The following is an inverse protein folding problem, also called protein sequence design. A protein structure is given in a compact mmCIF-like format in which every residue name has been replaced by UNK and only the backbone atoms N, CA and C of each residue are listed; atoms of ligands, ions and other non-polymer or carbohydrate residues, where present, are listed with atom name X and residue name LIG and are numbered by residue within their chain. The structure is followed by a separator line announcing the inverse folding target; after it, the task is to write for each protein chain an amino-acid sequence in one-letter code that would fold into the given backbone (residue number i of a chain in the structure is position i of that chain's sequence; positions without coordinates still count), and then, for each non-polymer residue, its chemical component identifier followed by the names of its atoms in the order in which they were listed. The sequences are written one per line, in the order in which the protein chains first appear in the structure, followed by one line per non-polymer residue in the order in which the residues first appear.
data_IF_318289996035
#
_entry.id   IF_318289996035
#
_cell.length_a   1.000
_cell.length_b   1.000
_cell.length_c   1.000
_cell.angle_alpha   90.00
_cell.angle_beta   90.00
_cell.angle_gamma   90.00
#
_symmetry.space_group_name_H-M   'P 1'
#
loop_
_entity.id
_entity.type
_entity.pdbx_description
1 polymer ?
#
# COMPACT_ATOMS: atom_id res chain seq x y z
N UNK A 1 18.55 -2.13 -3.61
CA UNK A 1 19.17 -0.79 -4.56
C UNK A 1 19.25 0.57 -3.27
N UNK A 2 19.93 1.42 -3.19
CA UNK A 2 19.92 2.58 -1.83
C UNK A 2 19.38 2.14 -1.01
N UNK A 3 20.49 1.08 -0.40
CA UNK A 3 20.26 0.38 1.20
C UNK A 3 20.52 1.07 2.05
N UNK A 4 21.60 1.96 1.62
CA UNK A 4 22.77 2.42 3.15
C UNK A 4 22.18 3.88 3.11
N UNK A 5 22.31 4.41 4.50
CA UNK A 5 22.08 5.86 4.88
C UNK A 5 22.58 7.33 3.86
N UNK A 6 21.72 7.59 3.65
CA UNK A 6 22.23 9.20 2.49
C UNK A 6 20.80 9.70 2.89
N UNK A 7 21.74 11.25 3.76
CA UNK A 7 20.88 12.18 4.17
C UNK A 7 20.53 13.09 3.20
N UNK A 8 21.42 13.15 1.65
CA UNK A 8 20.91 13.48 0.89
C UNK A 8 20.05 12.97 0.11
N UNK A 9 19.87 11.53 0.36
CA UNK A 9 18.65 10.89 -0.48
C UNK A 9 19.38 10.74 -2.12
N UNK A 10 20.63 10.42 -1.99
CA UNK A 10 21.00 10.47 -3.94
C UNK A 10 21.11 11.86 -4.76
N UNK A 11 20.46 12.83 -4.17
CA UNK A 11 20.08 13.95 -4.40
C UNK A 11 18.59 14.00 -5.42
N UNK A 12 17.75 13.18 -4.80
CA UNK A 12 16.60 13.31 -5.89
C UNK A 12 15.48 13.07 -4.22
N UNK A 13 14.06 13.27 -4.71
CA UNK A 13 13.16 13.30 -3.77
C UNK A 13 12.70 11.73 -3.58
N UNK A 14 12.84 11.24 -2.08
CA UNK A 14 12.95 10.32 -1.47
C UNK A 14 11.46 9.68 -1.17
N UNK A 15 10.72 9.47 -2.81
CA UNK A 15 9.23 8.99 -2.67
C UNK A 15 8.97 8.19 -3.62
N UNK A 16 8.46 7.05 -3.32
CA UNK A 16 7.86 6.13 -4.41
C UNK A 16 7.38 6.18 -5.38
N UNK A 17 7.07 7.08 -5.80
CA UNK A 17 6.04 7.54 -7.29
C UNK A 17 6.32 6.74 -8.55
N UNK A 18 6.47 6.59 -9.30
CA UNK A 18 6.63 5.65 -10.51
C UNK A 18 7.68 6.67 -11.49
N UNK A 19 7.39 8.12 -11.41
CA UNK A 19 8.71 9.05 -12.07
C UNK A 19 10.39 8.02 -11.20
N UNK A 20 10.40 8.33 -10.25
CA UNK A 20 11.68 7.92 -9.11
C UNK A 20 11.73 6.93 -9.31
N UNK A 21 11.09 5.49 -10.14
CA UNK A 21 11.29 4.67 -9.76
C UNK A 21 12.03 3.59 -11.03
N UNK A 22 12.58 4.73 -11.97
CA UNK A 22 13.60 4.28 -13.24
C UNK A 22 14.47 3.03 -12.74
N UNK A 23 15.33 3.91 -11.97
CA UNK A 23 16.54 3.19 -11.52
C UNK A 23 16.36 1.59 -10.81
N UNK A 24 14.96 1.31 -9.99
CA UNK A 24 14.64 0.07 -9.61
C UNK A 24 14.33 -0.95 -10.80
N UNK A 25 13.35 -0.06 -12.06
CA UNK A 25 12.77 -0.42 -12.81
C UNK A 25 14.35 -1.49 -13.60
N UNK A 26 15.58 -0.86 -14.10
CA UNK A 26 16.60 -0.97 -14.60
C UNK A 26 17.34 -1.97 -13.73
N UNK A 27 17.49 -2.17 -12.59
CA UNK A 27 17.76 -3.20 -11.50
C UNK A 27 17.14 -4.93 -11.79
N UNK A 28 15.90 -4.59 -11.96
CA UNK A 28 15.22 -5.96 -12.02
C UNK A 28 15.23 -6.30 -12.97
N UNK A 29 15.23 -5.72 -14.36
CA UNK A 29 15.80 -6.68 -15.68
C UNK A 29 16.95 -6.75 -15.68
N UNK A 30 17.82 -6.17 -15.10
CA UNK A 30 19.31 -6.33 -14.86
C UNK A 30 19.34 -7.86 -14.24
N UNK A 31 18.63 -8.06 -12.66
CA UNK A 31 18.58 -9.54 -12.34
C UNK A 31 17.72 -10.44 -12.30
N UNK A 32 16.57 -10.24 -13.27
CA UNK A 32 15.38 -10.91 -13.55
C UNK A 32 14.41 -11.19 -12.90
N UNK A 33 14.59 -10.08 -11.98
CA UNK A 33 13.58 -9.34 -10.75
C UNK A 33 11.83 -10.11 -11.12
N UNK A 34 11.34 -10.70 -10.64
CA UNK A 34 9.79 -10.73 -10.71
C UNK A 34 8.93 -9.79 -10.31
N UNK A 35 9.30 -8.98 -9.42
CA UNK A 35 9.06 -7.88 -8.59
C UNK A 35 9.64 -7.16 -7.89
N UNK A 36 9.65 -5.12 -7.75
CA UNK A 36 9.63 -4.47 -7.58
C UNK A 36 9.33 -3.84 -6.31
N UNK A 37 9.98 -3.81 -4.90
CA UNK A 37 9.14 -2.86 -4.05
C UNK A 37 10.22 -1.88 -3.80
N UNK A 38 9.51 -0.21 -2.90
CA UNK A 38 10.33 0.74 -3.02
C UNK A 38 9.55 1.32 -1.72
N UNK A 39 10.33 2.25 -1.21
CA UNK A 39 9.94 3.34 0.13
C UNK A 39 10.25 4.26 -0.02
N UNK A 40 9.17 5.30 0.59
CA UNK A 40 9.73 6.65 1.15
C UNK A 40 10.58 7.05 1.94
N UNK A 41 11.28 8.12 2.75
CA UNK A 41 12.28 8.30 3.13
C UNK A 41 12.28 7.82 4.32
N UNK A 42 10.88 7.93 5.31
CA UNK A 42 10.59 7.38 6.85
C UNK A 42 9.69 6.04 6.66
N UNK A 43 9.20 5.35 5.08
CA UNK A 43 9.17 4.01 5.32
C UNK A 43 7.67 3.71 5.54
N UNK A 44 7.26 4.75 5.42
CA UNK A 44 5.51 5.06 5.89
C UNK A 44 5.01 4.65 4.57
N UNK A 45 5.16 5.10 3.41
CA UNK A 45 4.55 4.84 1.81
C UNK A 45 5.41 3.36 1.14
N UNK A 46 4.52 2.97 0.46
CA UNK A 46 5.34 1.85 -0.95
C UNK A 46 5.03 2.66 -1.80
N UNK A 47 5.50 1.39 -2.74
CA UNK A 47 5.52 1.69 -4.28
C UNK A 47 6.11 -0.21 -4.94
N UNK A 48 4.91 -0.68 -5.93
CA UNK A 48 5.33 -2.05 -6.53
C UNK A 48 5.57 -1.79 -7.98
N UNK A 49 6.42 -2.48 -8.45
CA UNK A 49 6.66 -2.55 -9.95
C UNK A 49 6.64 -4.45 -9.92
N UNK A 50 5.34 -4.40 -11.21
CA UNK A 50 5.61 -5.76 -11.89
C UNK A 50 6.87 -6.38 -12.53
N UNK A 51 7.19 -7.63 -12.57
CA UNK A 51 7.58 -8.21 -13.73
C UNK A 51 8.28 -7.50 -14.81
N UNK A 52 7.07 -6.79 -15.82
CA UNK A 52 6.90 -6.59 -17.04
C UNK A 52 7.47 -4.73 -16.67
N UNK A 53 7.78 -4.28 -15.95
CA UNK A 53 8.31 -2.76 -15.64
C UNK A 53 6.93 -1.88 -14.45
N UNK A 54 5.65 -2.62 -15.02
CA UNK A 54 4.63 -1.95 -15.01
C UNK A 54 4.45 -1.26 -13.14
N UNK A 55 4.00 0.06 -13.26
CA UNK A 55 3.77 0.71 -11.66
C UNK A 55 2.80 0.43 -11.54
N UNK A 56 2.12 -0.46 -10.14
CA UNK A 56 1.18 -0.72 -9.65
C UNK A 56 -0.02 0.54 -8.67
N UNK A 57 -0.70 1.10 -8.84
CA UNK A 57 -0.89 2.18 -8.15
C UNK A 57 -1.51 1.52 -6.67
N UNK A 58 -1.26 2.81 -6.34
CA UNK A 58 -1.73 2.33 -4.55
C UNK A 58 -3.10 2.19 -4.42
N UNK A 59 -4.20 2.69 -4.88
CA UNK A 59 -5.48 2.21 -5.05
C UNK A 59 -5.99 0.75 -5.74
N UNK A 60 -4.61 0.38 -6.60
CA UNK A 60 -5.07 -0.96 -7.25
C UNK A 60 -4.75 -2.01 -6.03
N UNK A 61 -3.52 -1.64 -5.41
CA UNK A 61 -2.95 -2.52 -4.26
C UNK A 61 -3.61 -2.58 -3.47
N UNK A 62 -4.55 -1.47 -2.63
CA UNK A 62 -5.40 -1.37 -1.68
C UNK A 62 -6.36 -2.62 -1.52
N UNK A 63 -7.12 -2.50 -3.26
CA UNK A 63 -7.98 -3.43 -3.26
C UNK A 63 -7.36 -5.10 -3.56
N UNK A 64 -6.70 -5.11 -4.06
CA UNK A 64 -6.03 -6.37 -4.23
C UNK A 64 -5.63 -6.72 -2.64
N UNK A 65 -4.98 -6.10 -2.13
CA UNK A 65 -4.99 -6.58 -0.30
C UNK A 65 -6.02 -6.80 0.32
N UNK A 66 -7.59 -6.04 0.32
CA UNK A 66 -8.66 -5.61 0.62
C UNK A 66 -9.00 -7.35 0.16
N UNK A 67 -8.90 -7.71 -0.97
CA UNK A 67 -9.21 -8.93 -1.36
C UNK A 67 -8.76 -10.29 -1.22
N UNK A 68 -7.17 -10.47 -1.02
CA UNK A 68 -6.24 -10.95 -0.54
C UNK A 68 -6.33 -11.24 1.06
N UNK A 69 -6.69 -10.70 2.03
CA UNK A 69 -7.20 -10.42 3.49
C UNK A 69 -8.56 -11.36 3.21
N UNK A 70 -9.54 -10.85 2.71
CA UNK A 70 -10.23 -11.49 2.83
C UNK A 70 -11.11 -13.37 2.17
N UNK A 71 -10.50 -13.09 1.00
CA UNK A 71 -10.75 -14.60 0.09
C UNK A 71 -9.51 -15.44 0.65
N UNK A 72 -8.32 -14.88 0.88
CA UNK A 72 -7.49 -16.03 1.05
C UNK A 72 -6.85 -16.09 2.66
N UNK A 73 -6.84 -15.08 3.19
CA UNK A 73 -6.51 -15.21 4.87
C UNK A 73 -7.63 -15.31 5.99
N UNK A 74 -9.29 -15.28 5.23
CA UNK A 74 -10.15 -15.62 5.61
C UNK A 74 -10.65 -14.10 6.58
N UNK A 75 -10.50 -13.20 6.83
CA UNK A 75 -10.87 -11.58 7.67
C UNK A 75 -11.93 -11.73 6.88
N UNK A 76 -12.92 -12.62 7.62
CA UNK A 76 -14.79 -12.06 7.20
C UNK A 76 -15.57 -11.22 8.03
N UNK A 77 -14.69 -10.85 8.79
CA UNK A 77 -15.47 -9.92 9.91
C UNK A 77 -14.34 -8.53 9.81
N UNK A 78 -15.23 -7.80 9.91
CA UNK A 78 -14.43 -6.21 9.75
C UNK A 78 -15.32 -5.15 8.58
N UNK A 79 -14.74 -4.13 8.50
CA UNK A 79 -14.53 -3.03 7.35
C UNK A 79 -13.41 -2.39 7.03
N UNK A 80 -13.61 -2.48 5.88
CA UNK A 80 -12.16 -1.53 5.14
C UNK A 80 -12.58 0.43 5.15
N UNK A 81 -11.36 0.58 5.58
CA UNK A 81 -11.42 2.39 5.28
C UNK A 81 -10.31 2.90 4.20
N UNK A 82 -10.71 3.97 3.58
CA UNK A 82 -10.61 4.77 2.62
C UNK A 82 -10.57 6.35 2.99
N UNK A 83 -9.72 7.21 2.31
CA UNK A 83 -10.56 8.67 2.03
C UNK A 83 -11.16 9.20 1.13
N UNK A 84 -11.86 10.22 0.81
CA UNK A 84 -12.13 10.63 0.33
C UNK A 84 -11.90 10.78 -1.58
N UNK A 85 -10.08 11.03 -1.11
CA UNK A 85 -9.35 11.04 -2.38
C UNK A 85 -9.01 9.85 -3.01
N UNK A 86 -9.38 8.49 -2.45
CA UNK A 86 -9.28 7.31 -2.94
C UNK A 86 -10.07 6.94 -3.75
N UNK A 87 -9.97 6.25 -4.74
CA UNK A 87 -10.96 5.47 -6.15
C UNK A 87 -11.68 4.58 -5.66
N UNK A 88 -13.10 4.64 -6.35
CA UNK A 88 -14.22 3.55 -5.43
C UNK A 88 -13.71 2.12 -5.87
N UNK A 89 -12.36 1.96 -6.27
CA UNK A 89 -11.72 0.49 -6.77
C UNK A 89 -11.95 -0.29 -5.55
N UNK A 90 -11.94 0.28 -4.31
CA UNK A 90 -11.69 -0.70 -3.09
C UNK A 90 -13.45 -0.93 -2.73
N UNK A 91 -14.40 0.64 -3.19
CA UNK A 91 -15.61 0.18 -2.58
C UNK A 91 -16.41 -1.06 -3.67
N UNK A 92 -16.13 -1.10 -4.73
CA UNK A 92 -16.42 -2.28 -5.68
C UNK A 92 -15.97 -3.57 -5.00
N UNK A 93 -14.90 -4.03 -4.87
CA UNK A 93 -14.27 -4.75 -4.89
C UNK A 93 -14.76 -5.45 -3.15
N UNK A 94 -14.90 -4.63 -1.91
CA UNK A 94 -15.74 -4.83 -1.26
C UNK A 94 -16.87 -5.03 -1.25
N UNK A 95 -17.64 -4.99 -2.22
CA UNK A 95 -19.01 -5.43 -2.32
C UNK A 95 -18.66 -6.64 -2.63
N UNK A 96 -18.34 -7.33 -3.59
CA UNK A 96 -18.48 -8.50 -4.08
C UNK A 96 -18.16 -9.84 -3.12
N UNK A 97 -17.22 -8.96 -1.66
CA UNK A 97 -16.56 -9.93 -0.61
C UNK A 97 -17.49 -9.59 0.39
N UNK A 98 -18.80 -8.70 0.31
CA UNK A 98 -19.75 -8.29 1.81
C UNK A 98 -18.70 -7.32 2.81
N UNK A 99 -18.13 -6.99 2.49
CA UNK A 99 -17.13 -5.96 3.25
C UNK A 99 -17.87 -4.35 3.29
N UNK A 100 -18.02 -4.28 4.37
CA UNK A 100 -18.39 -2.22 4.36
C UNK A 100 -17.19 -1.55 4.44
N UNK A 101 -17.62 -0.47 3.63
CA UNK A 101 -16.15 0.91 3.19
C UNK A 101 -16.87 1.73 4.00
N UNK A 102 -15.90 2.56 4.96
CA UNK A 102 -15.87 3.44 5.39
C UNK A 102 -15.36 4.84 4.84
N UNK A 103 -15.25 6.07 4.44
CA UNK A 103 -15.03 6.92 3.98
C UNK A 103 -14.55 7.99 4.77
N UNK A 104 -13.46 8.40 5.01
CA UNK A 104 -12.80 9.59 5.70
C UNK A 104 -12.58 10.93 4.81
N UNK A 105 -12.24 12.19 5.83
CA UNK A 105 -11.45 12.96 5.19
C UNK A 105 -9.91 12.61 4.61
N UNK A 106 -9.39 13.63 4.00
CA UNK A 106 -7.98 13.17 3.52
C UNK A 106 -6.52 13.06 4.67
N UNK A 107 -6.08 12.42 4.86
CA UNK A 107 -5.35 12.50 6.10
C UNK A 107 -5.05 11.35 6.78
N UNK A 108 -3.89 10.24 6.69
CA UNK A 108 -4.53 8.62 7.62
C UNK A 108 -4.59 9.08 8.44
N UNK A 109 -4.41 9.91 10.07
CA UNK A 109 -5.01 10.01 11.60
C UNK A 109 -6.20 9.99 11.42
N UNK A 110 -6.97 9.85 10.65
CA UNK A 110 -8.51 9.54 10.43
C UNK A 110 -8.97 8.69 10.28
N UNK A 111 -7.63 7.51 9.47
CA UNK A 111 -7.47 5.97 9.34
C UNK A 111 -7.52 5.59 10.64
N UNK A 112 -6.21 5.90 11.21
CA UNK A 112 -5.82 5.22 12.36
C UNK A 112 -6.97 5.86 13.70
N UNK A 113 -7.41 6.63 13.58
CA UNK A 113 -8.78 6.71 14.63
C UNK A 113 -9.51 5.34 14.64
N UNK A 114 -10.21 5.22 12.87
CA UNK A 114 -10.92 4.12 12.78
C UNK A 114 -10.20 2.41 13.11
N UNK A 115 -8.82 2.68 13.10
CA UNK A 115 -8.02 1.51 13.13
C UNK A 115 -8.37 0.92 14.56
N UNK A 116 -8.38 2.09 15.51
CA UNK A 116 -8.39 1.82 17.11
C UNK A 116 -9.91 1.70 17.32
N UNK A 117 -10.69 1.23 16.59
CA UNK A 117 -11.95 1.47 17.23
C UNK A 117 -12.49 -0.18 16.78
N UNK A 118 -11.69 -0.79 16.40
CA UNK A 118 -11.46 -2.36 16.41
C UNK A 118 -11.89 -2.65 15.05
N UNK A 119 -11.87 -4.06 14.71
CA UNK A 119 -12.92 -4.43 13.09
C UNK A 119 -12.79 -3.65 11.70
N UNK A 120 -11.29 -3.36 11.83
CA UNK A 120 -10.70 -2.53 10.10
C UNK A 120 -9.95 -3.90 9.56
N UNK A 121 -10.46 -4.17 8.73
CA UNK A 121 -9.15 -5.40 7.90
C UNK A 121 -8.49 -4.77 7.29
N UNK A 122 -8.69 -3.40 6.57
CA UNK A 122 -7.58 -2.19 5.92
C UNK A 122 -7.75 -1.21 5.92
N UNK A 123 -7.06 -0.34 6.06
CA UNK A 123 -7.13 1.60 6.37
C UNK A 123 -5.72 1.82 4.72
N UNK A 124 -6.35 2.04 3.87
CA UNK A 124 -5.14 2.73 3.16
C UNK A 124 -5.72 4.33 2.24
N UNK A 125 -4.65 4.54 1.95
CA UNK A 125 -4.69 6.02 1.00
C UNK A 125 -3.98 5.81 -0.09
N UNK A 126 -4.73 7.11 -1.30
CA UNK A 126 -4.32 7.40 -3.23
C UNK A 126 -2.95 7.47 -3.04
N UNK A 127 -2.26 8.15 -1.77
CA UNK A 127 -0.95 8.44 -1.63
C UNK A 127 0.17 7.59 -1.37
N UNK A 128 -0.21 6.15 -1.19
CA UNK A 128 1.03 4.82 -1.08
C UNK A 128 0.67 4.81 0.70
N UNK A 129 0.10 5.06 1.12
CA UNK A 129 -0.23 4.49 2.62
C UNK A 129 -1.69 3.61 2.83
N UNK A 130 -1.09 2.69 3.87
CA UNK A 130 -2.06 1.47 4.52
C UNK A 130 -0.95 1.22 5.73
N UNK A 131 -2.36 0.27 6.28
CA UNK A 131 -2.47 -0.39 7.60
C UNK A 131 -3.02 -1.86 7.83
N UNK A 132 -3.46 -2.63 8.36
CA UNK A 132 -4.02 -3.97 7.93
C UNK A 132 -4.10 -4.16 9.54
N UNK A 133 -5.73 -5.05 10.05
CA UNK A 133 -6.18 -5.57 11.31
C UNK A 133 -4.74 -5.97 12.01
N UNK A 134 -4.54 -5.94 13.14
CA UNK A 134 -3.10 -6.60 14.02
C UNK A 134 -2.47 -6.36 13.89
N UNK A 135 -2.03 -4.99 12.97
CA UNK A 135 -0.63 -4.45 12.55
C UNK A 135 -0.73 -3.09 13.53
N UNK A 136 0.15 -2.09 13.80
CA UNK A 136 -0.10 -0.83 14.17
C UNK A 136 -0.72 0.25 13.53
N UNK A 137 -1.44 1.16 14.33
CA UNK A 137 -2.27 1.91 13.52
C UNK A 137 -2.14 3.08 12.86
N UNK A 138 -0.84 2.73 12.02
CA UNK A 138 -0.41 3.82 11.36
C UNK A 138 0.31 3.20 9.93
N UNK A 139 0.74 4.30 8.91
CA UNK A 139 0.92 3.14 7.35
C UNK A 139 2.35 2.63 7.76
N UNK A 140 2.56 1.57 7.24
CA UNK A 140 3.21 0.71 7.04
C UNK A 140 4.26 0.13 5.68
N UNK A 141 4.69 1.25 4.91
CA UNK A 141 4.87 0.64 3.32
C UNK A 141 5.79 -0.45 3.68
N UNK A 142 6.56 -1.19 4.40
CA UNK A 142 7.37 -2.70 4.49
C UNK A 142 5.99 -3.76 4.50
N UNK A 143 5.54 -3.08 5.59
CA UNK A 143 4.62 -4.52 5.68
C UNK A 143 3.26 -4.56 4.02
N UNK A 144 2.80 -3.14 3.68
CA UNK A 144 3.00 -3.52 2.52
C UNK A 144 3.12 -4.14 0.93
N UNK A 145 4.67 -3.83 1.62
CA UNK A 145 5.64 -4.14 0.70
C UNK A 145 5.90 -5.89 0.53
N UNK A 146 5.83 -6.45 1.63
CA UNK A 146 6.12 -8.08 2.16
C UNK A 146 4.94 -8.73 1.36
N UNK A 147 3.42 -7.99 1.58
CA UNK A 147 2.48 -8.91 0.99
C UNK A 147 2.19 -9.54 -0.58
N UNK A 148 2.99 -8.38 -1.32
CA UNK A 148 2.95 -9.34 -2.42
C UNK A 148 3.73 -10.36 -3.04
N UNK A 149 4.82 -10.02 -1.77
CA UNK A 149 5.92 -11.13 -2.04
C UNK A 149 5.42 -12.75 -1.51
N UNK A 150 4.23 -12.76 -0.83
CA UNK A 150 3.52 -14.02 -0.34
C UNK A 150 2.07 -15.07 -1.04
#
# INVERSE_FOLDING_TARGET
IHDHRDVLFGGGLPDPSEQNLGDLKVKMKEVGADIGVSLDGDGDRFGVIDSRGVYLKPNELIALFLYYLTAIKGFKKGKAVRTVATTHFIDARARDLGIQVEETPVGFKYICEKMLEDGVIIGGEESGGLSVQGHIPEKDGILADLWPLK
#
